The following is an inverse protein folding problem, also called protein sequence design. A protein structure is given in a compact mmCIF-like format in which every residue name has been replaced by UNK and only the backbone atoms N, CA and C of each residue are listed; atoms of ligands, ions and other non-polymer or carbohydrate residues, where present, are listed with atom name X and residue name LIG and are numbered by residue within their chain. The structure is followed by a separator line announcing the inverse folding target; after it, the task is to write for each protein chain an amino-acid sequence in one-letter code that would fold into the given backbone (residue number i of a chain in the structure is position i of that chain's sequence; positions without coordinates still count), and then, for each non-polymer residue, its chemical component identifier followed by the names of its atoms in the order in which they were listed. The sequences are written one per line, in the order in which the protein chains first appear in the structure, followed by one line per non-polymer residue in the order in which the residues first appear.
data_IF_390362192268
#
_entry.id   IF_390362192268
#
_cell.length_a   1.000
_cell.length_b   1.000
_cell.length_c   1.000
_cell.angle_alpha   90.00
_cell.angle_beta   90.00
_cell.angle_gamma   90.00
#
_symmetry.space_group_name_H-M   'P 1'
#
loop_
_entity.id
_entity.type
_entity.pdbx_description
1 polymer ?
#
# COMPACT_ATOMS: atom_id res chain seq x y z
N UNK A 1 -10.21 -8.38 20.17
CA UNK A 1 -10.70 -7.43 19.71
C UNK A 1 -10.49 -6.20 20.24
N UNK A 2 -10.31 -5.11 19.27
CA UNK A 2 -10.13 -5.17 17.50
C UNK A 2 -8.53 -5.93 17.23
N UNK A 3 -8.63 -6.15 15.90
CA UNK A 3 -7.39 -6.96 15.68
C UNK A 3 -6.76 -5.56 15.04
N UNK A 4 -5.63 -5.12 15.48
CA UNK A 4 -4.65 -4.50 13.86
C UNK A 4 -4.67 -5.58 12.34
N UNK A 5 -4.32 -5.34 11.67
CA UNK A 5 -4.10 -5.56 10.07
C UNK A 5 -3.18 -6.94 10.56
N UNK A 6 -1.88 -6.66 10.96
CA UNK A 6 -0.65 -7.25 10.92
C UNK A 6 -1.32 -9.17 12.36
N UNK A 7 -2.11 -8.36 13.12
CA UNK A 7 -2.58 -9.54 14.65
C UNK A 7 -4.29 -10.44 14.01
N UNK A 8 -4.36 -9.76 12.08
CA UNK A 8 -5.53 -11.01 12.34
C UNK A 8 -5.45 -12.28 11.63
N UNK A 9 -6.29 -13.40 11.74
CA UNK A 9 -6.13 -14.84 11.61
C UNK A 9 -5.41 -14.58 9.82
N UNK A 10 -4.61 -15.37 9.86
CA UNK A 10 -4.35 -15.72 8.51
C UNK A 10 -5.21 -15.78 7.56
N UNK A 11 -5.94 -17.26 7.54
CA UNK A 11 -7.41 -17.43 7.02
C UNK A 11 -8.18 -16.18 6.66
N UNK A 12 -8.73 -15.34 7.74
CA UNK A 12 -9.70 -14.22 7.40
C UNK A 12 -8.43 -13.17 7.07
N UNK A 13 -7.55 -12.63 6.63
CA UNK A 13 -6.21 -12.33 5.91
C UNK A 13 -6.86 -12.62 4.51
N UNK A 14 -6.56 -13.58 4.13
CA UNK A 14 -6.42 -13.90 2.90
C UNK A 14 -7.84 -14.08 2.45
N UNK A 15 -8.75 -14.11 3.17
CA UNK A 15 -10.54 -14.43 2.65
C UNK A 15 -10.83 -12.87 2.38
N UNK A 16 -10.09 -11.67 3.11
CA UNK A 16 -10.39 -10.24 2.64
C UNK A 16 -9.78 -9.63 1.40
N UNK A 17 -8.45 -10.34 1.59
CA UNK A 17 -7.51 -10.25 0.18
C UNK A 17 -8.33 -10.58 -1.01
N UNK A 18 -8.84 -12.08 -0.98
CA UNK A 18 -9.19 -12.67 -2.06
C UNK A 18 -11.08 -11.77 -2.71
N UNK A 19 -11.43 -11.17 -1.75
CA UNK A 19 -12.76 -10.57 -2.01
C UNK A 19 -12.56 -9.42 -2.08
N UNK A 20 -11.71 -8.35 -2.01
CA UNK A 20 -11.02 -7.48 -2.47
C UNK A 20 -10.65 -7.71 -4.19
N UNK A 21 -9.97 -8.61 -4.46
CA UNK A 21 -8.96 -8.70 -5.64
C UNK A 21 -10.27 -8.87 -6.68
N UNK A 22 -11.32 -9.98 -5.87
CA UNK A 22 -12.18 -10.11 -7.14
C UNK A 22 -12.83 -9.28 -7.26
N UNK A 23 -13.11 -8.04 -6.66
CA UNK A 23 -14.31 -7.36 -6.89
C UNK A 23 -13.21 -6.21 -7.82
N UNK A 24 -12.23 -5.82 -7.62
CA UNK A 24 -11.46 -5.26 -8.19
C UNK A 24 -11.32 -5.60 -9.96
N UNK A 25 -11.09 -6.83 -9.80
CA UNK A 25 -10.86 -7.73 -11.38
C UNK A 25 -12.45 -7.31 -12.19
N UNK A 26 -13.40 -7.58 -11.28
CA UNK A 26 -14.82 -7.29 -11.66
C UNK A 26 -14.88 -5.66 -12.77
N UNK A 27 -14.06 -5.03 -12.38
CA UNK A 27 -14.29 -3.14 -12.10
C UNK A 27 -13.15 -2.74 -13.38
N UNK A 28 -11.85 -3.32 -13.51
CA UNK A 28 -10.70 -3.37 -14.04
C UNK A 28 -9.47 -4.61 -14.03
N UNK A 29 -9.74 -4.91 -14.75
CA UNK A 29 -8.38 -6.41 -14.81
C UNK A 29 -7.14 -5.73 -14.60
N UNK A 30 -6.39 -4.57 -14.67
CA UNK A 30 -5.45 -4.22 -15.10
C UNK A 30 -5.17 -3.88 -13.66
N UNK A 31 -6.11 -3.16 -12.65
CA UNK A 31 -5.91 -2.82 -11.56
C UNK A 31 -5.96 -3.88 -10.56
N UNK A 32 -7.29 -4.95 -10.96
CA UNK A 32 -7.18 -6.43 -10.37
C UNK A 32 -5.45 -7.19 -10.15
N UNK A 33 -5.25 -6.92 -11.32
CA UNK A 33 -3.91 -7.95 -11.26
C UNK A 33 -2.55 -7.16 -10.57
N UNK A 34 -2.49 -5.67 -10.58
CA UNK A 34 -1.68 -4.80 -9.82
C UNK A 34 -2.27 -5.03 -8.07
N UNK A 35 -3.53 -5.32 -8.13
CA UNK A 35 -3.54 -5.38 -6.27
C UNK A 35 -3.28 -7.05 -5.90
N UNK A 36 -3.48 -7.85 -6.97
CA UNK A 36 -2.89 -9.27 -6.69
C UNK A 36 -1.61 -9.67 -6.19
N UNK A 37 -0.94 -8.69 -7.07
CA UNK A 37 0.62 -8.83 -7.33
C UNK A 37 1.27 -8.04 -5.81
N UNK A 38 0.88 -6.87 -5.28
CA UNK A 38 0.60 -6.15 -4.09
C UNK A 38 -0.04 -7.21 -2.69
N UNK A 39 -0.91 -7.79 -3.11
CA UNK A 39 -1.35 -8.99 -2.07
C UNK A 39 -0.26 -9.88 -1.71
N UNK A 40 0.12 -10.84 -3.19
CA UNK A 40 1.29 -11.46 -2.78
C UNK A 40 2.81 -11.19 -2.22
N UNK A 41 2.93 -9.45 -2.42
CA UNK A 41 3.72 -8.74 -1.50
C UNK A 41 4.16 -8.86 -0.68
N UNK A 42 2.88 -8.90 0.30
CA UNK A 42 2.44 -8.92 1.65
C UNK A 42 3.14 -10.39 2.56
N UNK A 43 2.87 -11.18 1.89
CA UNK A 43 3.31 -12.61 2.64
C UNK A 43 4.92 -13.24 2.00
N UNK A 44 5.77 -12.40 1.51
CA UNK A 44 7.01 -12.53 1.35
C UNK A 44 8.00 -11.85 2.16
N UNK A 45 8.54 -13.16 3.13
CA UNK A 45 9.35 -12.37 4.53
C UNK A 45 10.33 -12.15 3.78
N UNK A 46 10.97 -11.60 2.91
CA UNK A 46 12.63 -11.33 2.71
C UNK A 46 12.24 -10.11 2.94
N UNK A 47 11.09 -9.59 2.64
CA UNK A 47 10.74 -7.94 2.73
C UNK A 47 10.22 -7.61 4.06
N UNK A 48 10.20 -8.32 5.12
CA UNK A 48 10.07 -7.68 6.37
C UNK A 48 11.28 -7.18 7.56
N UNK A 49 12.14 -7.78 6.71
CA UNK A 49 13.81 -6.94 6.67
C UNK A 49 14.19 -5.45 6.30
N UNK A 50 12.99 -5.07 5.31
CA UNK A 50 13.54 -4.00 4.75
C UNK A 50 12.63 -2.73 5.15
N UNK A 51 13.37 -1.61 5.40
CA UNK A 51 12.91 -0.46 6.21
C UNK A 51 11.25 0.09 5.61
N UNK A 52 10.20 -0.04 6.01
CA UNK A 52 9.15 0.53 6.00
C UNK A 52 7.99 -0.32 5.14
N UNK A 53 8.58 -2.12 4.88
CA UNK A 53 7.80 -2.58 4.58
C UNK A 53 7.82 -3.70 6.00
N UNK A 54 6.29 -4.32 5.53
CA UNK A 54 6.11 -5.12 6.89
C UNK A 54 5.30 -6.39 6.14
N UNK A 55 6.39 -7.39 6.04
CA UNK A 55 5.16 -8.34 5.70
C UNK A 55 4.44 -9.71 6.86
N UNK A 56 3.22 -9.81 6.28
CA UNK A 56 2.00 -10.69 7.46
C UNK A 56 2.98 -11.80 8.05
N UNK A 57 2.66 -12.00 9.66
CA UNK A 57 2.99 -12.64 10.11
C UNK A 57 2.63 -14.09 9.96
N UNK A 58 3.04 -15.40 9.50
CA UNK A 58 2.75 -16.61 9.23
C UNK A 58 3.33 -17.30 10.09
N UNK A 59 2.72 -18.05 10.76
CA UNK A 59 3.08 -19.59 11.97
C UNK A 59 3.31 -20.60 11.22
N UNK A 60 4.34 -21.04 11.68
CA UNK A 60 4.91 -22.37 10.70
C UNK A 60 3.61 -23.29 10.39
N UNK A 61 2.55 -23.39 11.06
CA UNK A 61 1.53 -24.77 10.43
C UNK A 61 0.94 -24.28 9.48
N UNK A 62 0.91 -22.61 9.61
CA UNK A 62 -0.03 -21.86 8.38
C UNK A 62 0.59 -21.70 6.92
N UNK A 63 2.03 -22.03 6.84
CA UNK A 63 2.87 -22.05 5.54
C UNK A 63 1.72 -22.73 4.79
N UNK A 64 1.00 -23.77 4.48
CA UNK A 64 0.59 -24.99 3.95
C UNK A 64 -0.84 -23.71 3.23
N UNK A 65 -1.70 -23.03 3.89
CA UNK A 65 -2.44 -22.33 3.26
C UNK A 65 -2.07 -21.22 2.66
N UNK A 66 -1.12 -20.72 3.24
CA UNK A 66 -0.47 -19.05 2.22
C UNK A 66 -0.20 -19.80 1.04
N UNK A 67 0.92 -20.86 0.97
CA UNK A 67 1.01 -21.38 -0.49
C UNK A 67 0.48 -21.96 -1.05
N UNK A 68 -0.92 -21.99 -0.72
CA UNK A 68 -1.73 -22.43 -1.95
C UNK A 68 -2.25 -21.91 -2.19
N UNK A 69 -2.67 -20.49 -1.36
CA UNK A 69 -3.43 -19.10 -1.79
C UNK A 69 -2.00 -18.68 -2.66
N UNK A 70 -1.20 -18.42 -2.39
CA UNK A 70 -0.38 -17.52 -3.38
C UNK A 70 0.18 -18.43 -4.93
N UNK A 71 -0.23 -19.92 -4.56
CA UNK A 71 -0.48 -20.22 -6.12
C UNK A 71 -1.35 -19.86 -6.85
N UNK A 72 -3.03 -19.92 -6.34
CA UNK A 72 -4.36 -19.32 -6.97
C UNK A 72 -4.02 -18.21 -7.39
N UNK A 73 -3.22 -17.07 -6.56
CA UNK A 73 -2.77 -15.71 -6.73
C UNK A 73 -1.84 -15.69 -8.34
N UNK A 74 -0.91 -16.36 -8.47
CA UNK A 74 -0.43 -16.53 -9.48
C UNK A 74 -0.53 -16.81 -10.61
N UNK A 75 -1.69 -18.40 -10.68
CA UNK A 75 -2.43 -18.81 -11.60
C UNK A 75 -3.16 -17.33 -12.27
N UNK A 76 -4.09 -16.70 -11.19
CA UNK A 76 -5.17 -15.82 -11.43
C UNK A 76 -4.29 -14.87 -12.22
N UNK A 77 -2.99 -14.12 -11.83
CA UNK A 77 -2.36 -13.55 -12.20
C UNK A 77 -1.81 -13.31 -13.78
N UNK A 78 -1.63 -14.87 -13.98
CA UNK A 78 -0.83 -15.52 -15.48
C UNK A 78 -2.47 -15.11 -16.13
N UNK A 79 -3.82 -15.83 -15.71
CA UNK A 79 -5.06 -15.13 -16.77
C UNK A 79 -4.86 -13.95 -17.36
N UNK A 80 -5.04 -13.42 -16.17
CA UNK A 80 -5.23 -11.62 -15.83
C UNK A 80 -4.31 -10.87 -17.20
N UNK A 81 -3.06 -11.61 -16.99
CA UNK A 81 -1.78 -11.12 -18.16
C UNK A 81 -2.40 -11.66 -19.64
N UNK A 82 -3.08 -12.73 -19.75
CA UNK A 82 -3.39 -13.01 -21.32
C UNK A 82 -4.42 -12.27 -21.41
N UNK A 83 -5.38 -12.40 -20.92
CA UNK A 83 -6.50 -11.30 -21.06
C UNK A 83 -6.16 -10.02 -21.63
N UNK A 84 -5.50 -9.13 -20.75
CA UNK A 84 -4.91 -8.35 -21.19
C UNK A 84 -4.05 -8.25 -22.30
N UNK A 85 -3.15 -8.97 -22.55
CA UNK A 85 -2.83 -8.98 -23.85
C UNK A 85 -3.42 -9.17 -25.38
N UNK A 86 -4.75 -10.24 -25.05
CA UNK A 86 -5.25 -10.17 -26.08
C UNK A 86 -6.70 -9.15 -26.44
N UNK A 87 -6.33 -7.85 -25.69
CA UNK A 87 -6.82 -7.00 -25.89
C UNK A 87 -6.07 -5.96 -26.41
N UNK A 88 -6.58 -5.42 -27.48
CA UNK A 88 -5.13 -3.86 -28.69
C UNK A 88 -5.30 -2.89 -27.62
N UNK A 89 -6.27 -2.95 -26.66
CA UNK A 89 -6.18 -1.55 -25.45
C UNK A 89 -5.63 -1.86 -24.33
N UNK A 90 -5.36 -2.90 -24.08
CA UNK A 90 -4.63 -3.18 -22.74
C UNK A 90 -3.35 -4.14 -23.03
N UNK A 91 -3.14 -3.87 -24.59
CA UNK A 91 -1.76 -5.10 -24.41
C UNK A 91 -0.47 -4.79 -24.26
N UNK A 92 -0.03 -3.24 -23.84
CA UNK A 92 0.95 -2.71 -23.89
C UNK A 92 0.74 -2.71 -21.97
N UNK A 93 -0.03 -2.93 -21.39
CA UNK A 93 0.41 -2.76 -19.63
C UNK A 93 0.45 -3.77 -19.34
N UNK A 94 0.35 -5.43 -19.89
CA UNK A 94 0.98 -6.72 -19.77
C UNK A 94 2.29 -6.84 -20.02
N UNK A 95 3.19 -5.98 -20.79
CA UNK A 95 4.52 -5.68 -20.51
C UNK A 95 5.21 -6.14 -19.24
N UNK A 96 5.94 -6.89 -18.90
CA UNK A 96 6.41 -7.02 -17.58
C UNK A 96 7.23 -6.22 -17.15
N UNK A 97 8.11 -5.08 -17.32
CA UNK A 97 8.41 -4.61 -16.99
C UNK A 97 7.75 -3.10 -16.80
N UNK A 98 6.53 -2.72 -17.55
CA UNK A 98 5.70 -1.90 -16.95
C UNK A 98 4.90 -2.34 -16.03
N UNK A 99 4.45 -3.33 -15.92
CA UNK A 99 3.82 -4.00 -14.79
C UNK A 99 4.31 -3.85 -13.59
N UNK A 100 5.85 -4.42 -13.64
CA UNK A 100 6.55 -4.11 -12.26
C UNK A 100 6.38 -2.76 -11.64
N UNK A 101 6.83 -1.91 -12.69
CA UNK A 101 7.27 -0.39 -12.33
C UNK A 101 6.04 0.12 -11.53
N UNK A 102 4.47 -0.45 -12.43
CA UNK A 102 3.18 0.06 -11.44
C UNK A 102 2.86 -0.74 -10.22
N UNK A 103 3.41 -1.85 -9.89
CA UNK A 103 3.24 -2.42 -8.70
C UNK A 103 4.02 -1.91 -7.89
N UNK A 104 5.07 -1.35 -8.61
CA UNK A 104 5.73 -1.13 -7.52
C UNK A 104 5.38 0.82 -6.80
N UNK A 105 4.90 1.16 -8.06
CA UNK A 105 4.17 2.68 -7.51
C UNK A 105 2.62 2.52 -6.63
N UNK A 106 2.33 1.44 -7.00
CA UNK A 106 1.23 1.37 -6.31
C UNK A 106 1.68 1.05 -4.56
N UNK A 107 2.64 0.65 -4.43
CA UNK A 107 3.11 -0.07 -3.48
C UNK A 107 3.77 1.39 -2.83
N UNK A 108 4.32 1.61 -3.42
CA UNK A 108 4.84 3.08 -2.69
C UNK A 108 3.83 4.22 -2.42
N UNK A 109 2.32 4.39 -3.27
CA UNK A 109 1.52 5.37 -2.78
C UNK A 109 0.47 4.43 -1.32
N UNK A 110 0.69 2.97 -1.35
CA UNK A 110 0.15 2.12 0.01
C UNK A 110 0.66 2.68 1.18
N UNK A 111 2.17 2.87 0.95
CA UNK A 111 3.27 3.27 1.74
C UNK A 111 3.00 4.57 2.23
N UNK A 112 2.35 5.99 1.31
CA UNK A 112 2.04 7.17 1.70
C UNK A 112 0.79 7.24 2.32
N UNK A 113 -0.01 6.03 1.93
CA UNK A 113 -1.47 5.94 2.41
C UNK A 113 -1.16 5.77 4.11
N UNK A 114 -0.68 4.79 4.35
CA UNK A 114 -0.39 4.69 5.65
C UNK A 114 0.68 5.50 6.19
N UNK A 115 1.64 6.27 6.01
CA UNK A 115 1.78 7.31 6.76
C UNK A 115 1.23 8.18 7.01
N UNK A 116 -0.02 8.81 6.46
CA UNK A 116 -1.11 9.69 6.98
C UNK A 116 -2.03 8.98 8.17
N UNK A 117 -2.22 8.20 7.22
CA UNK A 117 -3.13 7.08 8.64
C UNK A 117 -2.99 6.56 9.88
N UNK A 118 -1.63 5.93 10.26
CA UNK A 118 -1.16 4.85 11.15
C UNK A 118 -0.76 5.69 12.79
N UNK A 119 -0.17 7.21 11.98
CA UNK A 119 0.52 7.84 13.23
C UNK A 119 0.44 9.16 13.55
N UNK A 120 1.13 10.00 14.00
CA UNK A 120 1.66 11.55 14.22
C UNK A 120 2.72 11.17 12.81
N UNK A 121 2.59 12.69 12.25
CA UNK A 121 3.24 12.63 10.74
C UNK A 121 4.31 13.02 11.67
N UNK A 122 5.72 11.91 11.01
CA UNK A 122 6.93 12.30 11.55
C UNK A 122 8.15 11.84 9.94
N UNK A 123 9.30 12.31 10.10
CA UNK A 123 9.90 11.84 8.75
C UNK A 123 10.00 10.66 8.50
N UNK A 124 9.98 10.42 7.47
CA UNK A 124 10.15 9.27 6.66
C UNK A 124 10.49 8.84 5.37
N UNK A 125 11.04 8.35 4.53
CA UNK A 125 11.45 7.70 3.27
C UNK A 125 10.74 6.47 2.99
N UNK A 126 10.19 6.95 1.23
CA UNK A 126 9.68 5.57 0.62
C UNK A 126 10.36 5.61 -0.41
N UNK A 127 11.42 4.34 -0.44
CA UNK A 127 12.39 4.48 -0.90
C UNK A 127 12.33 3.74 -2.50
N UNK A 128 12.80 3.85 -3.66
CA UNK A 128 13.23 2.96 -4.78
C UNK A 128 12.05 3.13 -5.47
N UNK A 129 11.14 3.98 -5.43
CA UNK A 129 10.11 4.42 -6.33
C UNK A 129 10.21 5.32 -7.78
N UNK A 130 10.26 3.90 -8.89
CA UNK A 130 9.71 4.13 -9.95
C UNK A 130 9.41 5.86 -11.03
N UNK A 131 10.90 6.35 -11.12
CA UNK A 131 10.37 7.09 -11.34
C UNK A 131 9.63 7.24 -13.13
N UNK A 132 9.91 6.65 -13.60
CA UNK A 132 9.78 6.32 -15.38
C UNK A 132 9.69 4.93 -15.86
N UNK A 133 9.76 4.40 -16.88
CA UNK A 133 9.43 3.39 -17.43
C UNK A 133 10.72 2.64 -18.11
N UNK A 134 11.63 3.96 -18.10
CA UNK A 134 13.38 3.66 -18.56
C UNK A 134 14.04 2.93 -17.05
N UNK A 135 13.84 2.85 -16.12
CA UNK A 135 14.48 1.91 -14.75
C UNK A 135 15.42 2.98 -14.16
N UNK A 136 14.59 4.08 -13.96
CA UNK A 136 14.97 5.38 -12.69
C UNK A 136 14.34 5.05 -11.71
N UNK A 137 15.11 5.29 -10.35
CA UNK A 137 14.10 5.46 -9.56
C UNK A 137 14.21 6.63 -8.31
N UNK A 138 13.71 6.92 -7.44
CA UNK A 138 13.67 7.88 -6.56
C UNK A 138 13.46 7.48 -5.12
N UNK A 139 13.96 8.03 -4.49
CA UNK A 139 13.37 8.16 -2.90
C UNK A 139 12.49 9.26 -2.59
N UNK A 140 11.51 9.27 -2.12
CA UNK A 140 10.48 9.84 -1.56
C UNK A 140 10.80 10.15 -0.20
N UNK A 141 11.63 11.63 0.03
CA UNK A 141 11.56 12.01 1.57
C UNK A 141 10.15 13.12 2.00
N UNK A 142 9.87 12.45 3.12
CA UNK A 142 8.61 12.88 3.51
C UNK A 142 9.16 13.87 4.87
N UNK A 143 8.91 15.10 4.86
CA UNK A 143 8.63 15.72 6.54
C UNK A 143 7.47 16.17 6.90
N UNK A 144 6.95 16.10 8.23
CA UNK A 144 6.27 16.82 8.66
C UNK A 144 5.97 18.38 8.55
N UNK A 145 4.89 19.04 8.80
CA UNK A 145 5.26 20.58 8.04
C UNK A 145 3.67 20.94 8.53
N UNK A 146 3.97 21.73 9.70
CA UNK A 146 2.46 22.34 10.76
C UNK A 146 1.67 21.50 11.15
N UNK A 147 -0.01 21.34 10.87
CA UNK A 147 -0.45 20.24 11.52
C UNK A 147 -1.26 19.97 10.42
N UNK A 148 -0.77 18.63 9.98
CA UNK A 148 -1.73 17.57 9.57
C UNK A 148 -1.06 17.53 8.04
N UNK A 149 0.22 18.99 7.79
CA UNK A 149 1.14 19.01 6.86
C UNK A 149 2.18 18.03 6.84
N UNK A 150 2.90 17.94 5.68
CA UNK A 150 3.71 17.30 5.45
C UNK A 150 4.14 17.39 3.86
N UNK A 151 5.71 17.69 3.88
CA UNK A 151 7.27 18.01 2.07
C UNK A 151 7.07 16.76 1.83
N UNK A 152 6.93 16.27 0.54
CA UNK A 152 7.36 15.26 -0.04
C UNK A 152 8.38 15.86 -1.78
N UNK A 153 9.30 15.48 -1.41
CA UNK A 153 10.60 15.53 -2.44
C UNK A 153 11.06 14.05 -3.22
N UNK A 154 11.25 13.87 -4.40
CA UNK A 154 10.52 14.19 -5.47
C UNK A 154 9.03 14.85 -5.39
N UNK A 155 8.74 16.23 -5.52
CA UNK A 155 7.10 15.88 -5.82
C UNK A 155 6.48 14.94 -6.67
N UNK A 156 5.48 14.16 -7.13
CA UNK A 156 5.35 13.11 -8.05
C UNK A 156 3.64 13.68 -8.39
N UNK A 157 3.19 14.75 -7.85
CA UNK A 157 1.83 15.25 -8.06
C UNK A 157 1.71 16.14 -8.95
N UNK A 158 0.59 16.13 -9.96
CA UNK A 158 0.40 17.23 -10.47
C UNK A 158 0.21 18.64 -10.14
N UNK A 159 -0.66 18.58 -8.72
CA UNK A 159 -1.31 19.70 -8.18
C UNK A 159 -0.48 19.42 -6.95
N UNK A 160 0.49 20.99 -6.34
CA UNK A 160 0.87 21.25 -5.03
C UNK A 160 -0.07 22.88 -4.80
N UNK A 161 -0.53 23.00 -3.25
CA UNK A 161 -0.69 21.28 -2.60
C UNK A 161 -1.49 20.22 -2.96
N UNK A 162 -1.50 19.37 -2.65
CA UNK A 162 -2.41 18.03 -2.82
C UNK A 162 -3.13 18.19 -1.48
N UNK A 163 -4.36 18.50 -1.61
CA UNK A 163 -5.28 17.95 -0.36
C UNK A 163 -5.71 16.87 -0.23
N UNK A 164 -5.64 15.81 0.92
CA UNK A 164 -6.18 14.99 1.20
C UNK A 164 -7.20 14.65 2.11
N UNK A 165 -8.62 13.65 2.39
CA UNK A 165 -8.99 14.08 3.21
C UNK A 165 -9.54 12.36 2.86
N UNK A 166 -9.22 12.08 4.51
CA UNK A 166 -10.11 10.69 4.73
C UNK A 166 -11.10 10.49 5.63
N UNK A 167 -11.87 10.08 5.13
CA UNK A 167 -12.87 9.49 5.98
C UNK A 167 -12.50 8.67 7.42
N UNK A 168 -12.77 9.44 8.05
CA UNK A 168 -12.37 8.56 9.49
C UNK A 168 -13.38 8.41 10.60
N UNK A 169 -13.83 7.69 11.49
CA UNK A 169 -14.66 7.18 12.43
C UNK A 169 -13.68 7.00 13.87
N UNK A 170 -14.44 8.05 15.09
CA UNK A 170 -13.50 7.87 16.36
C UNK A 170 -14.06 6.97 16.88
N UNK A 171 -13.47 5.73 17.73
CA UNK A 171 -14.26 4.98 18.92
C UNK A 171 -13.40 4.99 19.94
N UNK A 172 -13.87 4.69 21.14
CA UNK A 172 -13.38 4.56 22.44
C UNK A 172 -12.09 3.50 22.58
N UNK A 173 -10.84 3.82 22.73
CA UNK A 173 -9.58 2.52 22.86
C UNK A 173 -10.05 1.88 23.78
N UNK A 174 -11.14 0.95 24.33
CA UNK A 174 -11.35 -0.13 24.78
C UNK A 174 -11.14 -1.81 24.72
N UNK A 175 -11.34 -2.16 25.94
CA UNK A 175 -11.63 -3.57 25.64
C UNK A 175 -13.14 -3.67 25.17
N UNK A 176 -13.72 -4.39 24.24
CA UNK A 176 -14.62 -5.06 23.73
C UNK A 176 -15.02 -6.06 24.27
N UNK A 177 -16.10 -6.31 24.79
CA UNK A 177 -17.04 -7.36 25.14
C UNK A 177 -16.85 -8.50 24.03
N UNK A 178 -17.41 -8.05 22.86
CA UNK A 178 -17.35 -9.03 21.64
C UNK A 178 -17.23 -8.36 20.66
N UNK A 179 -17.49 -8.76 18.95
CA UNK A 179 -17.14 -8.41 17.68
C UNK A 179 -18.86 -7.33 17.62
N UNK A 180 -20.00 -7.72 18.47
CA UNK A 180 -21.48 -6.91 18.16
C UNK A 180 -21.12 -5.38 18.97
N UNK A 181 -20.39 -5.64 20.26
CA UNK A 181 -20.21 -4.35 20.99
C UNK A 181 -19.58 -3.80 20.24
N UNK A 182 -18.26 -4.26 19.47
CA UNK A 182 -17.36 -3.05 18.70
C UNK A 182 -18.35 -2.75 17.86
N UNK A 183 -19.13 -3.72 17.07
CA UNK A 183 -19.77 -3.24 15.51
C UNK A 183 -20.90 -2.19 16.32
N UNK A 184 -21.75 -2.58 17.18
CA UNK A 184 -22.39 -1.21 17.41
C UNK A 184 -22.08 0.22 17.67
N UNK A 185 -21.13 0.21 18.87
CA UNK A 185 -19.96 1.18 18.52
C UNK A 185 -19.50 2.16 17.56
N UNK A 186 -18.90 1.40 16.64
CA UNK A 186 -18.44 1.75 15.42
C UNK A 186 -19.68 2.19 14.81
N UNK A 187 -20.90 1.49 14.16
CA UNK A 187 -22.27 1.58 13.80
C UNK A 187 -22.60 3.21 14.07
N UNK A 188 -22.56 3.69 15.67
CA UNK A 188 -23.19 4.77 15.83
C UNK A 188 -21.85 5.48 15.97
N UNK A 189 -21.09 5.67 15.50
CA UNK A 189 -19.38 6.95 15.73
C UNK A 189 -19.47 7.22 14.32
N UNK A 190 -20.08 9.02 14.34
CA UNK A 190 -20.08 9.85 13.01
C UNK A 190 -18.94 9.57 12.06
N UNK A 191 -18.77 9.70 10.92
CA UNK A 191 -18.04 9.96 10.16
C UNK A 191 -17.75 11.21 10.14
N UNK A 192 -16.28 11.73 10.53
CA UNK A 192 -15.45 12.58 10.17
C UNK A 192 -14.84 12.98 9.03
N UNK A 193 -14.21 14.18 7.84
CA UNK A 193 -13.13 13.96 7.29
C UNK A 193 -11.70 14.32 8.26
N UNK A 194 -10.53 13.51 8.27
CA UNK A 194 -9.40 14.29 8.27
C UNK A 194 -8.58 14.30 7.32
N UNK A 195 -8.37 16.22 7.20
CA UNK A 195 -7.83 16.60 6.35
C UNK A 195 -6.47 17.07 6.38
N UNK A 196 -5.47 16.44 5.56
CA UNK A 196 -3.95 16.44 5.53
C UNK A 196 -4.04 17.70 3.67
N UNK A 197 -2.41 18.11 4.39
CA UNK A 197 -2.33 18.75 2.86
C UNK A 197 -0.29 18.15 2.79
N UNK A 198 0.10 17.88 1.34
CA UNK A 198 0.81 17.31 1.02
C UNK A 198 1.34 18.47 -0.07
N UNK A 199 2.58 18.71 0.61
CA UNK A 199 3.40 20.30 -0.55
C UNK A 199 4.79 19.58 -1.14
N UNK A 200 4.99 19.99 -2.40
CA UNK A 200 6.29 19.83 -2.53
C UNK A 200 7.81 20.31 -1.85
N UNK A 201 8.79 19.13 -1.55
CA UNK A 201 9.32 19.93 -0.71
C UNK A 201 10.72 20.70 -1.02
N UNK A 202 11.48 21.77 -0.57
CA UNK A 202 11.80 22.23 -0.84
C UNK A 202 13.53 21.89 -1.46
N UNK A 203 14.01 22.60 -2.51
CA UNK A 203 15.16 21.44 -3.06
C UNK A 203 16.32 21.22 -1.86
N UNK A 204 16.46 20.24 -1.17
CA UNK A 204 18.04 19.69 -0.06
C UNK A 204 18.93 19.70 -1.48
N UNK A 205 19.89 20.47 -1.10
CA UNK A 205 20.98 19.83 -2.13
C UNK A 205 21.58 19.31 -1.00
N UNK A 206 21.55 17.97 -1.13
CA UNK A 206 22.14 16.63 -0.45
C UNK A 206 23.37 17.07 -1.08
N UNK A 207 24.39 17.34 -0.36
CA UNK A 207 25.65 17.77 -0.68
C UNK A 207 26.34 16.06 -0.14
N UNK A 208 26.51 15.37 -1.67
CA UNK A 208 27.26 13.60 -1.15
C UNK A 208 28.66 14.46 -0.88
N UNK A 209 28.29 14.25 0.57
CA UNK A 209 29.81 14.44 1.44
C UNK A 209 30.76 12.62 1.09
N UNK A 210 31.44 13.20 -0.29
CA UNK A 210 32.18 11.99 -0.74
C UNK A 210 33.78 11.66 0.36
N UNK A 211 32.49 10.54 1.52
CA UNK A 211 34.59 10.19 1.95
C UNK A 211 35.44 9.50 1.51
N UNK A 212 36.29 9.65 0.95
CA UNK A 212 37.48 9.01 1.05
C UNK A 212 38.07 9.07 2.18
N UNK A 213 38.67 8.28 2.29
CA UNK A 213 39.92 7.59 3.07
C UNK A 213 39.84 5.63 2.78
#
# INVERSE_FOLDING_TARGET
MPYSFMSLPTQQHIDLYQRGIERVVKVDRYAGLLVSMHCAGLYDRTRATMPGFSAKYVKSQEAPVVNDFLQRLRLQQLRLKVDLRGDPATKDLADEKWLQANAQRLEALDRLSLYFCLGPLEGATIDAVPADYKGAEVDWDLQPEGNNGATLEPYPFRRDPLEISILARRIPKRRYADDLDLQKVLAQAPYFGQKFKLRAGGTRIRALVAGGV
#
